data_IF_815954568164
#
_entry.id   IF_815954568164
#
_cell.length_a   1.000
_cell.length_b   1.000
_cell.length_c   1.000
_cell.angle_alpha   90.00
_cell.angle_beta   90.00
_cell.angle_gamma   90.00
#
_symmetry.space_group_name_H-M   'P 1'
#
loop_
_entity.id
_entity.type
_entity.pdbx_description
1 polymer ?
#
# COMPACT_ATOMS: atom_id res chain seq x y z
N UNK A 1 17.98 7.17 7.08
CA UNK A 1 18.06 8.38 6.86
C UNK A 1 17.98 7.83 5.49
N UNK A 2 19.23 7.53 4.78
CA UNK A 2 19.24 7.27 3.27
C UNK A 2 18.18 5.87 3.05
N UNK A 3 18.23 5.33 4.16
CA UNK A 3 17.27 3.30 3.42
C UNK A 3 16.12 4.03 3.29
N UNK A 4 15.49 5.05 4.21
CA UNK A 4 14.27 5.27 3.49
C UNK A 4 14.35 5.77 2.72
N UNK A 5 14.88 6.84 2.01
CA UNK A 5 14.86 7.45 0.60
C UNK A 5 15.23 6.42 -0.67
N UNK A 6 16.15 5.30 -0.40
CA UNK A 6 16.37 4.27 -1.28
C UNK A 6 15.33 3.70 -1.31
N UNK A 7 14.53 3.20 -0.19
CA UNK A 7 13.28 2.52 0.22
C UNK A 7 12.08 3.16 -0.44
N UNK A 8 11.93 3.96 -0.62
CA UNK A 8 10.96 4.92 -1.39
C UNK A 8 11.29 4.83 -2.85
N UNK A 9 12.38 5.40 -3.48
CA UNK A 9 12.84 5.12 -5.01
C UNK A 9 12.59 3.21 -4.93
N UNK A 10 12.89 2.40 -4.20
CA UNK A 10 12.90 1.06 -5.18
C UNK A 10 11.29 1.08 -5.21
N UNK A 11 10.40 1.32 -3.96
CA UNK A 11 9.31 1.16 -4.00
C UNK A 11 7.98 1.89 -5.43
N UNK A 12 8.53 3.28 -5.20
CA UNK A 12 8.18 3.83 -6.11
C UNK A 12 8.66 3.54 -7.89
N UNK A 13 9.62 3.10 -8.51
CA UNK A 13 9.90 2.51 -9.49
C UNK A 13 8.92 1.41 -9.65
N UNK A 14 8.71 -0.03 -8.78
CA UNK A 14 8.23 -1.00 -8.58
C UNK A 14 6.42 -0.66 -9.01
N UNK A 15 6.10 0.72 -8.17
CA UNK A 15 4.14 1.07 -8.35
C UNK A 15 4.08 1.24 -9.46
N UNK A 16 5.33 1.85 -10.53
CA UNK A 16 5.70 2.75 -11.58
C UNK A 16 5.14 1.69 -12.67
N UNK A 17 6.32 0.94 -13.04
CA UNK A 17 6.38 0.15 -13.46
C UNK A 17 5.57 -1.17 -13.28
N UNK A 18 5.07 -1.83 -12.14
CA UNK A 18 3.23 -2.09 -12.16
C UNK A 18 1.97 -1.34 -12.76
N UNK A 19 2.09 -0.15 -12.91
CA UNK A 19 1.12 0.92 -13.33
C UNK A 19 1.45 0.76 -15.02
N UNK A 20 2.75 0.53 -15.53
CA UNK A 20 3.16 0.81 -16.76
C UNK A 20 2.49 -0.77 -17.62
N UNK A 21 2.89 -1.59 -16.61
CA UNK A 21 2.82 -3.32 -17.58
C UNK A 21 1.40 -3.30 -17.65
N UNK A 22 0.60 -2.77 -16.58
CA UNK A 22 -1.11 -2.63 -17.30
C UNK A 22 -1.75 -1.80 -17.86
N UNK A 23 -2.39 -1.70 -18.67
CA UNK A 23 -3.49 -0.79 -19.13
C UNK A 23 -3.89 -0.25 -18.82
N UNK A 24 -3.94 0.53 -17.69
CA UNK A 24 -4.76 1.37 -16.74
C UNK A 24 -5.76 2.18 -17.45
N UNK A 25 -7.01 1.77 -16.89
CA UNK A 25 -8.38 2.78 -17.16
C UNK A 25 -8.07 3.83 -15.96
N UNK A 26 -8.82 5.02 -16.39
CA UNK A 26 -9.22 6.22 -15.66
C UNK A 26 -9.80 5.79 -14.46
N UNK A 27 -10.46 4.73 -13.99
CA UNK A 27 -11.19 4.45 -12.48
C UNK A 27 -9.55 3.63 -11.88
N UNK A 28 -9.07 2.42 -12.27
CA UNK A 28 -7.77 1.92 -11.71
C UNK A 28 -6.69 3.01 -11.46
N UNK A 29 -6.80 3.78 -11.92
CA UNK A 29 -5.88 5.18 -11.85
C UNK A 29 -6.29 6.02 -10.58
N UNK A 30 -7.20 6.01 -10.62
CA UNK A 30 -8.08 6.83 -9.26
C UNK A 30 -7.83 5.89 -7.95
N UNK A 31 -8.26 4.78 -8.51
CA UNK A 31 -8.09 3.32 -6.69
C UNK A 31 -6.32 3.70 -6.72
N UNK A 32 -5.31 3.82 -7.39
CA UNK A 32 -3.73 3.90 -7.49
C UNK A 32 -3.43 4.81 -6.88
N UNK A 33 -4.10 6.33 -7.28
CA UNK A 33 -3.52 7.23 -6.48
C UNK A 33 -4.30 7.25 -5.22
N UNK A 34 -5.44 6.98 -4.58
CA UNK A 34 -5.90 7.02 -3.60
C UNK A 34 -5.42 6.24 -2.80
N UNK A 35 -4.78 5.00 -2.68
CA UNK A 35 -4.23 3.78 -2.21
C UNK A 35 -2.88 5.14 -2.19
N UNK A 36 -1.87 5.48 -2.97
CA UNK A 36 -0.51 5.97 -2.42
C UNK A 36 -0.79 6.40 -1.44
N UNK A 37 -1.72 7.65 -1.83
CA UNK A 37 -2.02 8.95 -0.44
C UNK A 37 -2.56 8.02 0.94
N UNK A 38 -2.85 7.22 0.73
CA UNK A 38 -3.42 6.23 2.21
C UNK A 38 -2.38 5.71 2.71
N UNK A 39 -1.26 5.14 1.77
CA UNK A 39 -0.14 4.29 2.32
C UNK A 39 0.71 5.86 3.10
N UNK A 40 0.92 7.06 2.41
CA UNK A 40 1.90 7.76 2.92
C UNK A 40 1.52 8.58 4.18
N UNK A 41 -0.16 8.29 4.00
CA UNK A 41 -0.89 8.92 5.15
C UNK A 41 -0.20 8.04 6.38
N UNK A 42 -0.55 6.83 6.26
CA UNK A 42 -0.05 5.94 7.51
C UNK A 42 1.41 5.84 7.61
N UNK A 43 2.17 5.66 6.77
CA UNK A 43 3.60 5.87 6.66
C UNK A 43 4.52 7.36 7.35
N UNK A 44 3.57 8.27 7.92
CA UNK A 44 3.80 9.40 8.10
C UNK A 44 3.49 9.12 9.91
N UNK A 45 2.34 8.57 9.97
CA UNK A 45 2.38 8.78 11.40
C UNK A 45 3.03 7.25 12.46
N UNK A 46 3.98 8.16 13.11
CA UNK A 46 5.19 7.32 13.61
C UNK A 46 4.75 5.80 14.45
N UNK A 47 3.43 6.15 15.29
CA UNK A 47 2.88 5.13 15.79
C UNK A 47 2.43 3.68 15.03
N UNK A 48 2.20 3.99 13.57
CA UNK A 48 1.63 2.86 12.67
C UNK A 48 2.50 2.86 11.34
N UNK A 49 3.12 3.88 10.77
CA UNK A 49 3.94 3.58 9.90
C UNK A 49 5.04 3.51 9.87
N UNK A 50 6.09 4.19 9.45
CA UNK A 50 7.78 4.08 9.85
C UNK A 50 8.10 4.44 11.55
N UNK A 51 8.76 2.91 11.47
CA UNK A 51 8.61 2.76 13.18
C UNK A 51 10.38 2.14 13.29
N UNK A 52 11.21 2.07 14.49
CA UNK A 52 12.24 1.64 14.72
C UNK A 52 11.82 0.02 15.23
N UNK A 53 12.84 -0.85 14.85
CA UNK A 53 12.64 -2.21 15.59
C UNK A 53 13.88 -2.43 16.69
N UNK A 54 13.48 -2.11 17.62
CA UNK A 54 14.96 -2.67 18.80
C UNK A 54 15.40 -4.10 18.30
N UNK A 55 14.21 -5.22 18.32
CA UNK A 55 14.67 -6.52 17.84
C UNK A 55 15.43 -6.57 16.41
N UNK A 56 15.03 -5.78 15.84
CA UNK A 56 16.06 -6.08 14.05
C UNK A 56 16.95 -4.98 13.71
N UNK A 57 17.14 -3.92 14.75
CA UNK A 57 18.34 -2.81 14.88
C UNK A 57 17.60 -2.08 13.62
N UNK A 58 16.44 -2.09 12.45
CA UNK A 58 16.16 -0.92 11.90
C UNK A 58 15.30 -0.30 11.61
N UNK A 59 14.81 0.36 10.66
CA UNK A 59 13.47 1.02 10.47
C UNK A 59 12.51 -0.07 9.97
N UNK A 60 11.41 -0.01 9.92
CA UNK A 60 10.45 -0.59 8.70
C UNK A 60 9.29 0.45 8.52
N UNK A 61 8.58 0.17 7.29
CA UNK A 61 7.36 0.30 7.04
C UNK A 61 5.68 -0.86 7.68
N UNK A 62 5.16 -0.16 8.60
CA UNK A 62 4.53 -0.79 9.65
C UNK A 62 3.16 -0.87 9.14
N UNK A 63 1.68 -0.57 9.43
CA UNK A 63 0.54 -1.07 9.19
C UNK A 63 0.05 -0.79 7.97
N UNK A 64 -0.44 -2.32 6.80
CA UNK A 64 -0.70 -3.28 7.58
C UNK A 64 0.73 -4.19 7.17
N UNK A 65 1.66 -4.38 7.17
CA UNK A 65 3.00 -4.60 6.71
C UNK A 65 3.42 -5.57 7.87
N UNK A 66 3.10 -4.93 9.22
CA UNK A 66 4.13 -5.07 10.29
C UNK A 66 3.14 -6.93 10.71
N UNK A 67 2.31 -7.14 10.30
CA UNK A 67 1.28 -8.32 10.28
C UNK A 67 2.69 -9.65 9.60
N UNK A 68 2.96 -8.94 8.32
CA UNK A 68 4.15 -9.46 7.94
C UNK A 68 5.65 -9.64 8.22
N UNK A 69 5.85 -8.76 9.31
CA UNK A 69 7.11 -8.90 9.40
C UNK A 69 7.59 -9.86 10.67
N UNK A 70 8.53 -10.50 10.06
CA UNK A 70 8.95 -11.67 10.49
C UNK A 70 10.65 -11.60 11.48
N UNK A 71 10.07 -11.47 12.52
CA UNK A 71 11.06 -11.00 13.94
C UNK A 71 12.34 -11.94 14.03
N UNK A 72 12.67 -12.91 12.96
CA UNK A 72 13.44 -13.72 12.99
C UNK A 72 14.65 -13.68 12.36
N UNK A 73 15.32 -12.25 11.97
CA UNK A 73 16.96 -12.24 12.43
C UNK A 73 17.55 -12.42 10.40
N UNK A 74 16.72 -12.57 9.49
CA UNK A 74 16.79 -12.67 8.09
C UNK A 74 17.21 -11.52 7.33
N UNK A 75 18.71 -11.14 6.85
CA UNK A 75 19.29 -9.76 5.89
C UNK A 75 18.28 -9.41 4.93
N UNK A 76 17.45 -10.48 4.36
CA UNK A 76 16.88 -9.22 3.35
C UNK A 76 15.32 -9.33 4.03
N UNK A 77 15.25 -8.08 5.02
CA UNK A 77 13.94 -7.86 5.35
C UNK A 77 13.14 -7.73 4.55
N UNK A 78 11.84 -7.98 4.69
CA UNK A 78 10.59 -8.07 4.31
C UNK A 78 10.09 -6.26 4.42
N UNK A 79 10.08 -5.82 6.06
CA UNK A 79 10.71 -4.38 6.05
C UNK A 79 10.54 -3.68 4.97
N UNK A 80 11.69 -3.55 3.76
CA UNK A 80 11.86 -2.79 2.55
C UNK A 80 10.67 -2.77 2.13
N UNK A 81 9.70 -3.94 1.63
CA UNK A 81 8.75 -4.32 0.83
C UNK A 81 7.68 -3.97 1.50
N UNK A 82 7.42 -3.31 2.82
CA UNK A 82 6.16 -3.12 3.65
C UNK A 82 5.38 -1.79 3.05
N UNK A 83 6.31 -0.93 2.10
CA UNK A 83 5.52 0.57 1.26
C UNK A 83 4.69 -0.09 0.36
N UNK A 84 5.17 -1.39 -0.50
CA UNK A 84 4.72 -1.86 -1.46
C UNK A 84 3.07 -2.59 -1.35
N UNK A 85 3.72 -3.53 0.09
CA UNK A 85 2.68 -4.28 0.62
C UNK A 85 1.31 -3.22 0.67
N UNK A 86 1.61 -2.31 2.24
CA UNK A 86 0.41 -0.91 2.12
C UNK A 86 -0.09 -1.08 1.05
N UNK A 87 0.57 -0.04 -0.40
CA UNK A 87 0.30 0.39 -1.37
C UNK A 87 -1.45 -0.90 -1.81
N UNK A 88 -0.64 -1.83 -2.23
CA UNK A 88 -2.01 -3.09 -2.64
C UNK A 88 -2.39 -3.61 -1.52
N UNK A 89 -2.28 -3.43 -0.37
CA UNK A 89 -3.28 -3.66 0.83
C UNK A 89 -4.36 -2.42 0.09
N UNK A 90 -4.50 -1.47 0.37
CA UNK A 90 -5.24 -0.20 0.38
C UNK A 90 -6.10 -0.66 -1.19
N UNK A 91 -4.90 -0.75 -2.13
CA UNK A 91 -5.41 -1.28 -3.31
C UNK A 91 -6.43 -1.66 -3.46
N UNK A 92 -6.41 -3.07 -2.94
CA UNK A 92 -7.64 -4.15 -2.98
C UNK A 92 -8.71 -3.50 -1.81
N UNK A 93 -8.54 -3.07 -1.14
CA UNK A 93 -9.20 -2.38 -0.24
C UNK A 93 -10.17 -1.68 -0.39
N UNK A 94 -9.46 -0.28 -1.45
CA UNK A 94 -10.79 0.43 -2.11
C UNK A 94 -11.41 -0.06 -3.38
N UNK A 95 -10.76 -1.32 -3.88
CA UNK A 95 -11.04 -1.88 -4.88
C UNK A 95 -12.42 -2.61 -4.24
N UNK A 96 -12.49 -3.59 -3.12
CA UNK A 96 -13.11 -3.80 -2.94
C UNK A 96 -14.53 -3.05 -2.28
N UNK A 97 -14.56 -2.33 -1.77
CA UNK A 97 -15.41 -1.07 -1.37
C UNK A 97 -16.11 -0.36 -2.60
N UNK A 98 -15.47 -0.35 -3.45
CA UNK A 98 -16.47 0.53 -4.75
C UNK A 98 -17.16 -0.69 -5.41
N UNK A 99 -16.54 -2.03 -5.41
CA UNK A 99 -17.10 -3.43 -5.57
C UNK A 99 -18.41 -3.49 -5.09
N UNK A 100 -18.03 -3.12 -3.83
CA UNK A 100 -19.56 -3.40 -2.39
C UNK A 100 -20.63 -2.03 -2.99
N UNK A 101 -20.07 -1.11 -2.90
CA UNK A 101 -20.63 0.14 -3.27
C UNK A 101 -21.97 0.15 -4.41
N UNK A 102 -21.08 -0.45 -5.83
CA UNK A 102 -22.18 -0.89 -7.30
C UNK A 102 -22.97 -1.83 -6.25
N UNK A 103 -22.52 -2.89 -6.31
CA UNK A 103 -23.64 -3.58 -5.70
C UNK A 103 -24.49 -3.53 -4.58
N UNK A 104 -24.52 -2.57 -3.84
CA UNK A 104 -25.29 -1.99 -2.48
C UNK A 104 -26.16 -0.58 -3.11
N UNK A 105 -26.14 0.15 -4.34
CA UNK A 105 -26.86 0.86 -5.00
C UNK A 105 -27.90 0.25 -5.77
N UNK A 106 -28.95 0.90 -4.94
CA UNK A 106 -30.15 0.49 -5.63
C UNK A 106 -30.53 0.45 -6.91
N UNK A 107 -30.91 -0.73 -7.63
CA UNK A 107 -30.94 -0.88 -8.86
C UNK A 107 -32.22 -0.06 -9.11
N UNK A 108 -31.89 1.23 -9.23
CA UNK A 108 -32.62 1.98 -9.69
C UNK A 108 -33.30 1.53 -10.80
N UNK A 109 -34.23 0.92 -10.62
CA UNK A 109 -35.10 -0.06 -12.19
C UNK A 109 -36.17 0.89 -12.25
N UNK A 110 -36.11 2.35 -12.85
CA UNK A 110 -36.26 3.13 -13.31
C UNK A 110 -36.88 2.45 -14.77
N UNK A 111 -38.45 1.68 -14.45
CA UNK A 111 -39.22 1.42 -15.02
C UNK A 111 -40.14 1.99 -16.50
N UNK A 112 -39.63 1.18 -17.84
CA UNK A 112 -40.26 1.87 -18.84
C UNK A 112 -39.76 2.90 -19.33
#
# INVERSE_FOLDING_TARGET
MIDLIIGLLINGLVIVAFLNINKFNAQKLKLSIVSLISTIIVVVVPTLGYRFDKSIGDYYFGFPADILVYHGGMLFSLVSFGFLFNFFFFYWVFKLIVKLGVLIRPVNKGNY
#
